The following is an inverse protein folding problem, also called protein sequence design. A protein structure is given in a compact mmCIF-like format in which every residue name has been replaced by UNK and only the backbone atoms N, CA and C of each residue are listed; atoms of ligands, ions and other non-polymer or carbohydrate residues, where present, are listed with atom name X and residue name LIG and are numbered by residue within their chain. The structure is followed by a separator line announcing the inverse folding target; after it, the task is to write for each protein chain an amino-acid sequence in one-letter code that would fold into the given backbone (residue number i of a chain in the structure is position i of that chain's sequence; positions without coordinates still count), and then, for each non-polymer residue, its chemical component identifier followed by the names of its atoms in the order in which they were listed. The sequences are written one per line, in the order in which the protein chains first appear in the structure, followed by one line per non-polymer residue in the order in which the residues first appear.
data_IF_250933023971
#
_entry.id   IF_250933023971
#
_cell.length_a   1.000
_cell.length_b   1.000
_cell.length_c   1.000
_cell.angle_alpha   90.00
_cell.angle_beta   90.00
_cell.angle_gamma   90.00
#
_symmetry.space_group_name_H-M   'P 1'
#
loop_
_entity.id
_entity.type
_entity.pdbx_description
1 polymer ?
#
# COMPACT_ATOMS: atom_id res chain seq x y z
N UNK A 1 -31.22 -38.06 -21.30
CA UNK A 1 -30.16 -37.53 -22.31
C UNK A 1 -30.19 -36.50 -22.72
N UNK A 2 -29.55 -35.66 -21.87
CA UNK A 2 -29.38 -34.63 -22.02
C UNK A 2 -27.44 -33.68 -22.60
N UNK A 3 -27.15 -33.72 -23.77
CA UNK A 3 -25.82 -33.33 -24.04
C UNK A 3 -25.41 -32.50 -23.26
N UNK A 4 -24.29 -32.16 -22.93
CA UNK A 4 -23.34 -31.13 -22.13
C UNK A 4 -23.19 -30.40 -23.78
N UNK A 5 -23.15 -28.77 -23.67
CA UNK A 5 -22.30 -28.17 -24.65
C UNK A 5 -21.28 -26.94 -23.79
N UNK A 6 -19.69 -28.04 -24.06
CA UNK A 6 -18.45 -27.34 -23.26
C UNK A 6 -18.49 -25.69 -24.34
N UNK A 7 -18.57 -24.59 -24.04
CA UNK A 7 -18.22 -23.55 -24.16
C UNK A 7 -16.58 -23.50 -23.80
N UNK A 8 -15.61 -23.86 -24.91
CA UNK A 8 -14.54 -23.27 -25.03
C UNK A 8 -14.48 -21.41 -25.20
N UNK A 9 -13.30 -20.61 -24.32
CA UNK A 9 -13.30 -19.49 -24.26
C UNK A 9 -12.09 -19.01 -25.01
N UNK A 10 -12.01 -18.46 -26.60
CA UNK A 10 -10.30 -18.39 -27.01
C UNK A 10 -10.17 -17.07 -26.25
N UNK A 11 -8.87 -17.10 -26.25
CA UNK A 11 -8.54 -15.82 -25.58
C UNK A 11 -8.16 -15.07 -27.04
N UNK A 12 -8.33 -13.79 -26.68
CA UNK A 12 -7.71 -12.84 -27.48
C UNK A 12 -8.06 -11.50 -26.54
N UNK A 13 -6.84 -10.58 -26.01
CA UNK A 13 -6.69 -9.11 -25.95
C UNK A 13 -7.29 -8.81 -24.63
N UNK A 14 -6.63 -7.96 -23.88
CA UNK A 14 -6.76 -7.65 -22.63
C UNK A 14 -8.14 -6.50 -22.65
N UNK A 15 -8.96 -6.96 -22.24
CA UNK A 15 -10.55 -6.21 -21.94
C UNK A 15 -11.24 -7.43 -21.63
N UNK A 16 -11.81 -7.58 -20.45
CA UNK A 16 -13.46 -8.49 -20.19
C UNK A 16 -13.90 -7.71 -20.20
N UNK A 17 -14.72 -7.77 -21.61
CA UNK A 17 -16.64 -7.05 -21.51
C UNK A 17 -17.40 -7.80 -20.63
N UNK A 18 -17.87 -7.85 -19.72
CA UNK A 18 -18.50 -8.45 -18.86
C UNK A 18 -20.07 -7.88 -18.97
N UNK A 19 -20.15 -7.86 -20.33
CA UNK A 19 -21.38 -7.33 -20.91
C UNK A 19 -22.88 -8.36 -20.18
N UNK A 20 -23.64 -7.85 -19.57
CA UNK A 20 -24.64 -8.52 -18.99
C UNK A 20 -24.54 -9.84 -17.69
N UNK A 21 -23.44 -9.55 -17.24
CA UNK A 21 -23.24 -10.39 -15.84
C UNK A 21 -23.70 -9.29 -14.28
N UNK A 22 -24.42 -10.04 -13.48
CA UNK A 22 -24.43 -9.42 -12.46
C UNK A 22 -23.46 -9.30 -11.60
N UNK A 23 -23.22 -8.22 -10.39
CA UNK A 23 -22.19 -8.37 -9.65
C UNK A 23 -21.79 -9.45 -8.81
N UNK A 24 -22.68 -10.59 -8.25
CA UNK A 24 -22.97 -11.19 -8.04
C UNK A 24 -22.02 -12.81 -8.91
N UNK A 25 -22.45 -12.95 -9.89
CA UNK A 25 -21.88 -13.56 -11.10
C UNK A 25 -20.39 -13.15 -11.26
N UNK A 26 -19.73 -11.88 -11.62
CA UNK A 26 -18.61 -11.42 -11.66
C UNK A 26 -17.88 -11.68 -10.52
N UNK A 27 -18.25 -12.00 -9.19
CA UNK A 27 -17.59 -12.29 -8.22
C UNK A 27 -16.95 -13.71 -7.62
N UNK A 28 -17.93 -14.91 -8.57
CA UNK A 28 -18.46 -15.94 -8.30
C UNK A 28 -16.95 -16.53 -9.50
N UNK A 29 -17.39 -15.49 -10.25
CA UNK A 29 -16.07 -16.28 -11.72
C UNK A 29 -14.57 -15.73 -11.27
N UNK A 30 -14.52 -14.64 -10.65
CA UNK A 30 -13.59 -14.44 -9.97
C UNK A 30 -12.69 -15.17 -8.85
N UNK A 31 -13.58 -16.10 -8.19
CA UNK A 31 -13.49 -17.04 -6.97
C UNK A 31 -12.77 -18.17 -7.37
N UNK A 32 -13.29 -18.53 -8.85
CA UNK A 32 -12.80 -19.60 -9.54
C UNK A 32 -11.80 -19.71 -9.69
N UNK A 33 -11.04 -18.73 -10.28
CA UNK A 33 -10.04 -18.52 -10.71
C UNK A 33 -8.81 -18.14 -9.84
N UNK A 34 -9.10 -17.62 -8.21
CA UNK A 34 -8.07 -17.75 -7.34
C UNK A 34 -8.15 -18.90 -6.25
N UNK A 35 -8.27 -19.95 -6.79
CA UNK A 35 -8.30 -21.19 -5.26
C UNK A 35 -6.94 -21.03 -4.78
N UNK A 36 -6.61 -20.19 -3.86
CA UNK A 36 -5.63 -21.44 -2.96
C UNK A 36 -6.14 -20.86 -1.20
N UNK A 37 -5.77 -22.20 -0.87
CA UNK A 37 -6.20 -22.29 0.29
C UNK A 37 -5.75 -21.52 0.95
N UNK A 38 -6.32 -21.24 2.30
CA UNK A 38 -6.37 -20.09 3.57
C UNK A 38 -6.37 -21.29 4.70
N UNK A 39 -5.29 -21.30 5.55
CA UNK A 39 -5.61 -22.32 6.68
C UNK A 39 -5.50 -21.14 7.89
N UNK A 40 -6.61 -21.23 9.07
CA UNK A 40 -6.62 -20.40 10.39
C UNK A 40 -6.04 -20.64 11.29
N UNK A 41 -5.55 -19.50 12.27
CA UNK A 41 -4.82 -19.85 13.89
C UNK A 41 -4.28 -20.58 14.77
N UNK A 42 -2.74 -20.24 14.03
CA UNK A 42 -1.78 -20.81 14.65
C UNK A 42 -0.47 -19.84 14.90
N UNK A 43 0.12 -19.40 15.87
CA UNK A 43 1.56 -19.02 16.28
C UNK A 43 2.79 -19.80 14.64
N UNK A 44 2.48 -19.01 13.66
CA UNK A 44 3.78 -20.12 12.66
C UNK A 44 4.82 -19.17 12.52
N UNK A 45 6.06 -19.44 12.96
CA UNK A 45 7.00 -19.03 13.12
C UNK A 45 7.69 -18.86 11.31
N UNK A 46 7.03 -17.98 10.82
CA UNK A 46 6.96 -18.44 8.80
C UNK A 46 8.25 -16.97 9.06
N UNK A 47 9.75 -16.97 8.88
CA UNK A 47 11.17 -16.38 8.83
C UNK A 47 10.71 -15.64 7.54
N UNK A 48 9.56 -16.26 6.52
CA UNK A 48 9.69 -15.54 5.30
C UNK A 48 8.62 -15.31 4.73
N UNK A 49 7.28 -15.27 5.32
CA UNK A 49 5.97 -14.97 4.73
C UNK A 49 5.78 -13.40 5.58
N UNK A 50 5.24 -13.03 4.39
CA UNK A 50 4.77 -11.02 4.70
C UNK A 50 3.77 -11.28 4.66
N UNK A 51 3.55 -10.63 5.91
CA UNK A 51 1.94 -10.67 6.38
C UNK A 51 1.33 -9.15 5.98
N UNK A 52 0.16 -9.02 5.76
CA UNK A 52 -0.26 -7.63 5.13
C UNK A 52 -1.31 -7.65 6.22
N UNK A 53 -0.68 -5.89 7.35
CA UNK A 53 -2.24 -5.66 7.82
C UNK A 53 -3.24 -5.94 7.07
N UNK A 54 -4.38 -6.21 7.62
CA UNK A 54 -5.47 -6.37 7.03
C UNK A 54 -6.61 -5.30 8.27
N UNK A 55 -7.71 -4.42 7.49
CA UNK A 55 -8.54 -3.82 8.98
C UNK A 55 -9.87 -4.38 8.08
N UNK A 56 -10.93 -5.02 9.16
CA UNK A 56 -11.85 -5.81 9.87
C UNK A 56 -12.76 -4.28 9.06
N UNK A 57 -12.41 -2.80 9.05
CA UNK A 57 -13.08 -1.89 8.64
C UNK A 57 -12.62 -1.33 7.62
N UNK A 58 -13.56 -0.35 6.52
CA UNK A 58 -13.03 0.61 5.55
C UNK A 58 -12.10 1.73 6.23
N UNK A 59 -10.90 1.84 6.11
CA UNK A 59 -9.99 2.85 6.45
C UNK A 59 -10.07 4.21 5.91
N UNK A 60 -11.44 4.97 5.77
CA UNK A 60 -11.65 6.21 5.10
C UNK A 60 -10.51 6.87 5.12
N UNK A 61 -10.10 7.62 4.13
CA UNK A 61 -8.97 8.72 4.70
C UNK A 61 -9.25 9.62 5.49
N UNK A 62 -7.90 9.80 6.69
CA UNK A 62 -7.93 11.21 7.32
C UNK A 62 -7.41 12.25 6.30
N UNK A 63 -8.34 13.49 6.30
CA UNK A 63 -7.60 14.16 5.66
C UNK A 63 -6.26 14.57 6.22
N UNK A 64 -5.06 14.45 5.17
CA UNK A 64 -3.76 14.59 5.70
C UNK A 64 -4.08 16.69 6.33
N UNK A 65 -3.23 17.34 7.32
CA UNK A 65 -3.35 18.65 7.28
C UNK A 65 -3.75 19.31 6.28
N UNK A 66 -3.52 19.41 5.34
CA UNK A 66 -3.88 20.39 4.01
C UNK A 66 -3.83 20.35 3.01
N UNK A 67 -4.60 18.66 2.93
CA UNK A 67 -4.60 17.80 1.06
C UNK A 67 -5.80 17.56 0.67
N UNK A 68 -5.79 17.21 -0.41
CA UNK A 68 -7.00 16.77 -1.13
C UNK A 68 -7.76 16.06 -0.50
N UNK A 69 -9.01 15.68 -0.84
CA UNK A 69 -9.67 14.66 -0.23
C UNK A 69 -9.17 13.14 -0.43
N UNK A 70 -8.52 12.66 0.27
CA UNK A 70 -8.21 10.96 -0.05
C UNK A 70 -8.74 9.88 -0.02
N UNK A 71 -10.46 10.06 -0.37
CA UNK A 71 -11.04 8.95 -0.10
C UNK A 71 -11.65 7.96 -0.99
N UNK A 72 -10.98 8.49 -2.16
CA UNK A 72 -10.79 7.54 -3.51
C UNK A 72 -9.75 7.04 -4.08
N UNK A 73 -8.54 7.15 -3.28
CA UNK A 73 -6.71 7.15 -3.54
C UNK A 73 -6.70 5.76 -3.04
N UNK A 74 -7.12 4.78 -2.47
CA UNK A 74 -6.13 4.24 -1.65
C UNK A 74 -5.07 4.28 -0.73
N UNK A 75 -4.81 5.53 -0.66
CA UNK A 75 -3.90 5.95 0.82
C UNK A 75 -4.90 6.40 1.67
N UNK A 76 -4.11 6.19 3.12
CA UNK A 76 -4.47 6.48 4.15
C UNK A 76 -3.32 7.69 4.95
N UNK A 77 -3.33 8.33 5.71
CA UNK A 77 -2.51 9.27 6.27
C UNK A 77 -2.60 8.88 7.60
N UNK A 78 -1.21 8.53 8.00
CA UNK A 78 -1.12 8.14 9.77
C UNK A 78 -0.34 9.27 10.19
N UNK A 79 -1.19 9.56 11.18
CA UNK A 79 -0.68 11.36 12.01
C UNK A 79 -1.07 10.75 13.46
N UNK A 80 -0.21 11.56 14.49
CA UNK A 80 -0.39 11.16 15.91
C UNK A 80 -1.32 10.84 16.30
N UNK A 81 -2.49 11.31 16.27
CA UNK A 81 -4.34 10.92 16.73
C UNK A 81 -4.51 9.94 16.00
N UNK A 82 -3.74 9.00 15.07
CA UNK A 82 -4.35 7.99 14.35
C UNK A 82 -4.17 6.84 15.08
N UNK A 83 -5.17 5.88 15.34
CA UNK A 83 -5.28 4.55 15.51
C UNK A 83 -3.73 3.85 15.83
N UNK A 84 -3.14 3.40 17.27
CA UNK A 84 -2.18 2.46 17.66
C UNK A 84 -2.00 1.75 16.29
N UNK A 85 -3.28 0.92 16.43
CA UNK A 85 -3.08 -0.08 15.37
C UNK A 85 -2.54 0.61 13.29
N UNK A 86 -2.51 1.39 13.29
CA UNK A 86 -2.49 2.12 12.22
C UNK A 86 -1.07 2.47 11.95
N UNK A 87 -0.71 2.84 13.29
CA UNK A 87 0.86 2.97 13.20
C UNK A 87 1.54 2.22 13.36
N UNK A 88 1.52 0.94 13.84
CA UNK A 88 1.81 -0.32 14.33
C UNK A 88 1.82 -0.57 12.39
N UNK A 89 1.13 -0.45 11.95
CA UNK A 89 0.72 -1.58 10.41
C UNK A 89 1.94 -0.33 9.62
N UNK A 90 2.14 0.67 9.89
CA UNK A 90 3.10 1.67 9.14
C UNK A 90 4.71 0.94 9.77
N UNK A 91 4.83 1.14 10.88
CA UNK A 91 6.05 0.31 11.43
C UNK A 91 6.24 -1.30 11.34
N UNK A 92 5.29 -2.16 10.69
CA UNK A 92 5.55 -3.27 10.25
C UNK A 92 5.91 -3.41 8.43
N UNK A 93 5.61 -2.62 7.78
CA UNK A 93 6.36 -2.05 6.63
C UNK A 93 7.68 -1.52 6.77
N UNK A 94 8.13 -0.60 7.64
CA UNK A 94 9.21 -0.13 7.64
C UNK A 94 10.36 -1.25 8.19
N UNK A 95 9.97 -2.15 9.12
CA UNK A 95 10.67 -3.74 9.29
C UNK A 95 10.98 -4.45 8.19
N UNK A 96 9.85 -4.64 7.40
CA UNK A 96 10.07 -5.04 5.79
C UNK A 96 10.62 -4.58 5.09
N UNK A 97 10.80 -3.28 4.80
CA UNK A 97 11.65 -2.04 4.13
C UNK A 97 13.63 -2.65 4.85
N UNK A 98 13.67 -2.77 6.15
CA UNK A 98 14.35 -2.94 7.02
C UNK A 98 15.65 -3.66 6.17
N UNK A 99 14.40 -5.39 6.51
CA UNK A 99 14.91 -6.77 6.39
C UNK A 99 15.17 -7.24 4.51
N UNK A 100 14.34 -6.14 3.75
CA UNK A 100 14.74 -6.23 2.53
C UNK A 100 15.82 -5.03 1.95
N UNK A 101 16.12 -4.78 2.46
CA UNK A 101 17.23 -3.21 2.03
C UNK A 101 18.72 -3.51 3.17
N UNK A 102 18.67 -4.77 4.14
CA UNK A 102 19.47 -4.76 4.86
C UNK A 102 19.70 -3.09 5.82
N UNK A 103 18.99 -2.58 6.52
CA UNK A 103 19.56 -1.53 7.08
C UNK A 103 19.74 -2.68 8.37
N UNK A 104 20.62 -1.60 9.45
CA UNK A 104 20.89 -2.11 10.71
C UNK A 104 19.49 -1.35 11.72
N UNK A 105 18.95 -0.33 11.68
CA UNK A 105 18.00 0.04 12.40
C UNK A 105 16.90 0.11 11.58
N UNK A 106 15.63 0.04 12.41
CA UNK A 106 14.23 0.26 11.98
C UNK A 106 13.51 2.15 11.45
N UNK A 107 13.37 2.25 10.58
CA UNK A 107 12.93 3.76 10.22
C UNK A 107 11.83 4.21 10.30
N UNK A 108 10.99 3.67 11.33
CA UNK A 108 9.91 4.09 12.07
C UNK A 108 9.38 3.17 12.98
N UNK A 109 9.26 4.08 13.98
CA UNK A 109 8.35 3.00 15.69
C UNK A 109 7.12 3.81 15.46
N UNK A 110 6.40 2.88 16.09
CA UNK A 110 4.53 3.33 16.14
C UNK A 110 4.52 4.52 17.21
N UNK A 111 5.61 3.75 18.19
CA UNK A 111 5.25 4.90 19.29
C UNK A 111 6.18 6.48 19.63
N UNK A 112 7.16 6.06 18.21
CA UNK A 112 7.81 7.73 18.12
C UNK A 112 7.26 8.65 17.45
N UNK A 113 5.93 8.50 16.80
CA UNK A 113 5.16 8.85 15.89
C UNK A 113 5.23 10.40 16.30
N UNK A 114 5.82 11.51 15.98
CA UNK A 114 5.25 13.07 16.67
C UNK A 114 4.70 13.22 15.20
N UNK A 115 4.91 15.22 15.80
CA UNK A 115 3.79 16.06 14.44
C UNK A 115 4.83 16.40 13.63
N UNK A 116 6.03 16.02 13.27
CA UNK A 116 6.91 16.50 12.43
C UNK A 116 6.92 15.18 11.70
N UNK A 117 6.25 13.84 11.82
CA UNK A 117 6.11 13.31 10.55
C UNK A 117 4.90 12.56 10.17
N UNK A 118 4.76 12.57 9.04
CA UNK A 118 3.40 12.00 8.47
C UNK A 118 3.54 10.89 7.38
N UNK A 119 3.05 9.82 8.24
CA UNK A 119 3.17 8.37 7.60
C UNK A 119 2.01 8.06 6.82
N UNK A 120 1.91 7.22 5.81
CA UNK A 120 1.34 7.16 4.78
C UNK A 120 1.14 4.95 4.35
N UNK A 121 -0.07 4.85 4.67
CA UNK A 121 -0.42 3.56 4.14
C UNK A 121 -1.20 3.48 2.55
N UNK A 122 -0.36 2.69 1.98
CA UNK A 122 -0.80 2.82 0.57
C UNK A 122 -2.17 1.36 0.98
N UNK A 123 -3.08 1.57 0.77
CA UNK A 123 -4.58 0.91 0.22
C UNK A 123 -5.34 0.13 -0.70
N UNK A 124 -5.68 -1.24 -0.16
CA UNK A 124 -6.43 -2.22 -1.26
C UNK A 124 -7.73 -2.37 -0.80
N UNK A 125 -9.01 -2.19 -1.47
CA UNK A 125 -10.54 -3.08 -1.04
C UNK A 125 -9.84 -5.28 -0.87
N UNK A 126 -10.34 -5.18 0.25
CA UNK A 126 -10.16 -7.05 0.57
C UNK A 126 -11.44 -7.83 0.04
N UNK A 127 -11.87 -7.15 -0.61
CA UNK A 127 -13.19 -8.31 -1.38
C UNK A 127 -12.95 -9.70 -0.98
N UNK A 128 -12.16 -10.34 -1.07
CA UNK A 128 -11.65 -11.76 -1.07
C UNK A 128 -11.64 -12.40 0.72
N UNK A 129 -11.79 -11.03 1.61
CA UNK A 129 -11.97 -11.51 2.88
C UNK A 129 -12.98 -11.00 3.34
N UNK A 130 -14.22 -10.55 2.26
CA UNK A 130 -15.99 -10.48 3.29
C UNK A 130 -16.26 -11.65 3.44
N UNK A 131 -16.59 -11.77 4.63
CA UNK A 131 -17.67 -13.16 4.57
C UNK A 131 -18.89 -12.54 5.46
N UNK A 132 -19.99 -13.80 4.92
CA UNK A 132 -21.33 -13.29 4.91
C UNK A 132 -21.57 -12.79 6.16
N UNK A 133 -22.02 -11.59 6.48
CA UNK A 133 -22.01 -10.90 8.04
C UNK A 133 -21.29 -9.47 8.22
N UNK A 134 -20.01 -9.18 7.43
CA UNK A 134 -19.74 -8.24 7.73
C UNK A 134 -20.13 -6.74 7.18
N UNK A 135 -19.88 -6.15 8.28
CA UNK A 135 -21.06 -4.36 8.33
C UNK A 135 -20.54 -3.33 7.03
N UNK A 136 -19.08 -4.00 6.82
CA UNK A 136 -18.19 -2.84 6.03
C UNK A 136 -17.00 -3.65 5.61
N UNK A 137 -16.51 -3.25 4.62
CA UNK A 137 -15.41 -3.44 3.44
C UNK A 137 -14.33 -3.61 3.91
N UNK A 138 -13.09 -4.43 4.34
CA UNK A 138 -11.69 -4.83 5.02
C UNK A 138 -11.09 -4.15 3.64
N UNK A 139 -10.06 -3.86 4.46
CA UNK A 139 -9.13 -2.98 4.01
C UNK A 139 -7.85 -3.39 4.40
N UNK A 140 -6.80 -3.89 2.66
CA UNK A 140 -5.87 -4.68 3.11
C UNK A 140 -4.91 -3.32 2.78
N UNK A 141 -3.68 -3.12 3.57
CA UNK A 141 -2.68 -2.30 3.34
C UNK A 141 -1.13 -3.16 2.32
N UNK A 142 -1.22 -2.10 0.98
CA UNK A 142 -0.05 -2.71 0.55
C UNK A 142 1.46 -2.28 0.57
N UNK A 143 1.60 -1.81 1.58
CA UNK A 143 2.90 -0.58 1.72
C UNK A 143 2.42 0.63 2.87
N UNK A 144 3.22 0.95 2.69
CA UNK A 144 3.71 2.73 3.48
C UNK A 144 5.37 3.21 2.77
N UNK A 145 4.97 4.71 3.53
CA UNK A 145 5.72 5.54 3.39
C UNK A 145 5.98 6.61 4.13
N UNK A 146 6.64 7.20 4.68
CA UNK A 146 6.76 8.49 5.48
C UNK A 146 7.89 9.19 5.00
N UNK A 147 7.09 10.61 5.76
CA UNK A 147 7.66 11.69 5.52
C UNK A 147 7.95 12.41 6.57
N UNK A 148 9.06 12.89 6.97
CA UNK A 148 9.65 13.87 8.07
C UNK A 148 9.85 15.34 7.73
N UNK A 149 9.57 16.34 8.57
CA UNK A 149 10.02 17.41 8.26
C UNK A 149 11.48 18.01 9.53
N UNK A 150 12.18 18.37 8.63
CA UNK A 150 13.53 18.72 9.26
C UNK A 150 13.83 20.06 8.56
N UNK A 151 14.28 20.85 9.38
CA UNK A 151 13.65 22.32 9.36
C UNK A 151 12.79 22.73 9.20
N UNK A 152 12.82 23.12 7.60
CA UNK A 152 11.57 23.65 6.99
C UNK A 152 11.30 22.76 5.84
N UNK A 153 11.77 21.72 5.20
CA UNK A 153 12.46 21.06 4.40
C UNK A 153 11.30 19.89 4.36
N UNK A 154 10.44 18.98 3.77
CA UNK A 154 9.75 17.71 4.09
C UNK A 154 10.81 17.10 3.14
N UNK A 155 11.28 15.51 4.25
CA UNK A 155 11.91 14.57 3.49
C UNK A 155 11.33 13.21 3.57
N UNK A 156 11.03 12.63 2.31
CA UNK A 156 10.78 11.02 2.07
C UNK A 156 12.12 10.68 2.71
N UNK A 157 11.80 9.69 3.47
CA UNK A 157 12.50 9.33 4.70
C UNK A 157 12.85 7.73 4.06
N UNK A 158 11.53 6.96 3.68
CA UNK A 158 11.86 5.58 3.31
C UNK A 158 10.21 5.39 2.34
N UNK A 159 10.24 4.50 1.61
CA UNK A 159 9.12 3.66 0.89
C UNK A 159 9.18 2.80 0.84
N UNK A 160 7.83 1.13 1.21
CA UNK A 160 8.03 0.41 0.66
C UNK A 160 6.51 -0.21 0.27
N UNK A 161 6.71 -1.05 -0.78
CA UNK A 161 5.39 -1.25 -1.52
C UNK A 161 5.72 -2.91 -1.48
N UNK A 162 4.61 -3.45 -1.05
CA UNK A 162 4.66 -4.73 -1.25
C UNK A 162 5.09 -5.60 -2.80
N UNK A 163 6.32 -6.72 -2.70
CA UNK A 163 6.73 -7.09 -3.96
C UNK A 163 5.39 -6.97 -5.12
N UNK A 164 4.72 -7.78 -4.65
CA UNK A 164 3.05 -8.21 -5.76
C UNK A 164 2.66 -6.89 -6.16
N UNK A 165 2.54 -5.41 -5.50
CA UNK A 165 2.04 -4.56 -6.20
C UNK A 165 3.27 -3.56 -6.58
N UNK A 166 4.43 -3.95 -6.53
CA UNK A 166 5.46 -3.45 -7.58
C UNK A 166 4.86 -3.41 -9.18
N UNK A 167 5.20 -2.34 -9.79
CA UNK A 167 5.73 -1.98 -10.95
C UNK A 167 3.55 -1.60 -11.49
N UNK A 168 3.06 -2.06 -10.75
CA UNK A 168 1.28 -1.65 -11.13
C UNK A 168 1.34 -0.34 -10.90
N UNK A 169 2.34 1.17 -10.97
CA UNK A 169 2.09 2.10 -10.72
C UNK A 169 1.33 2.94 -9.85
N UNK A 170 1.34 2.10 -8.48
CA UNK A 170 1.07 2.53 -7.07
C UNK A 170 2.09 3.76 -6.51
N UNK A 171 3.09 4.04 -6.17
CA UNK A 171 3.67 4.95 -6.02
C UNK A 171 3.64 6.00 -7.30
N UNK A 172 3.58 5.56 -8.58
CA UNK A 172 3.17 6.74 -9.41
C UNK A 172 2.23 7.82 -9.32
N UNK A 173 1.47 6.84 -9.25
CA UNK A 173 -0.28 7.63 -8.85
C UNK A 173 -0.14 9.05 -7.99
N UNK A 174 -0.02 8.08 -6.78
CA UNK A 174 0.08 9.20 -5.58
C UNK A 174 1.15 10.14 -5.78
N UNK A 175 2.17 10.01 -6.34
CA UNK A 175 3.37 10.87 -6.28
C UNK A 175 2.80 12.13 -6.67
N UNK A 176 2.34 12.59 -7.94
CA UNK A 176 1.99 13.53 -8.83
C UNK A 176 1.20 13.95 -8.14
N UNK A 177 -0.20 13.32 -7.85
CA UNK A 177 -1.36 13.56 -7.47
C UNK A 177 -1.40 14.27 -6.16
N UNK A 178 -0.55 13.77 -5.02
CA UNK A 178 -0.57 13.89 -4.02
C UNK A 178 0.59 14.80 -3.16
N UNK A 179 1.39 13.65 -3.47
CA UNK A 179 2.62 14.32 -2.75
C UNK A 179 3.55 15.53 -2.83
N UNK A 180 3.44 15.78 -4.58
CA UNK A 180 3.84 16.79 -4.98
C UNK A 180 2.68 18.53 -4.64
N UNK A 181 1.58 18.04 -4.90
CA UNK A 181 1.01 18.81 -3.97
C UNK A 181 1.01 19.41 -2.28
N UNK A 182 0.96 17.96 -1.63
CA UNK A 182 1.01 18.36 -0.13
C UNK A 182 2.29 19.11 0.10
N UNK A 183 3.73 18.37 0.04
CA UNK A 183 4.89 18.37 0.14
C UNK A 183 5.59 19.21 -0.59
N UNK A 184 5.49 19.73 -1.75
CA UNK A 184 6.26 21.02 -2.24
C UNK A 184 7.39 19.95 -2.94
N UNK A 185 8.37 20.81 -3.44
CA UNK A 185 9.87 20.29 -3.66
C UNK A 185 10.48 19.94 -2.12
N UNK A 186 9.96 18.47 -2.02
CA UNK A 186 10.48 18.14 -0.91
C UNK A 186 11.74 17.02 -1.49
N UNK A 187 12.63 16.62 -0.29
CA UNK A 187 13.66 16.35 -0.24
C UNK A 187 13.83 14.80 -0.62
N UNK A 188 14.54 13.77 -0.58
CA UNK A 188 14.61 12.10 -0.55
C UNK A 188 15.77 12.12 0.00
N UNK A 189 15.64 11.29 0.95
CA UNK A 189 16.48 10.41 1.98
C UNK A 189 17.32 9.32 1.08
N UNK A 190 18.24 9.22 1.08
CA UNK A 190 19.43 8.77 0.55
C UNK A 190 20.20 7.25 1.57
N UNK A 191 20.38 6.21 1.61
CA UNK A 191 21.01 5.74 -0.03
C UNK A 191 19.68 5.27 -0.50
N UNK A 192 19.58 5.10 -1.68
CA UNK A 192 18.11 4.78 -2.62
C UNK A 192 18.25 3.31 -3.18
N UNK A 193 17.48 2.97 -3.09
CA UNK A 193 17.06 1.62 -3.65
C UNK A 193 17.23 1.56 -5.47
N UNK A 194 17.74 0.63 -5.94
CA UNK A 194 17.55 0.61 -7.55
C UNK A 194 16.15 0.75 -7.92
N UNK A 195 15.35 0.41 -6.94
CA UNK A 195 13.89 0.45 -7.66
C UNK A 195 13.14 1.68 -7.73
N UNK A 196 13.77 2.75 -6.25
CA UNK A 196 13.82 3.97 -6.27
C UNK A 196 14.51 4.70 -7.31
N UNK A 197 15.42 4.60 -7.33
CA UNK A 197 16.35 5.60 -8.41
C UNK A 197 15.61 5.38 -9.84
N UNK A 198 15.74 3.92 -10.35
CA UNK A 198 14.03 3.97 -11.67
C UNK A 198 13.49 4.73 -11.35
N UNK A 199 12.50 4.91 -10.90
CA UNK A 199 11.36 5.60 -10.30
C UNK A 199 11.57 6.94 -10.55
N UNK A 200 12.70 7.74 -9.93
CA UNK A 200 13.11 8.86 -9.85
C UNK A 200 13.56 9.45 -11.32
N UNK A 201 14.24 8.44 -11.87
CA UNK A 201 14.80 8.74 -13.52
C UNK A 201 13.46 9.29 -14.44
N UNK A 202 12.80 8.08 -14.13
CA UNK A 202 11.01 8.32 -14.88
C UNK A 202 10.49 9.38 -14.70
N UNK A 203 10.48 9.73 -13.55
CA UNK A 203 9.58 10.75 -12.76
C UNK A 203 10.33 12.45 -13.32
N UNK A 204 11.51 12.35 -13.92
CA UNK A 204 12.73 13.28 -13.93
C UNK A 204 12.58 14.14 -13.27
N UNK A 205 12.70 13.97 -11.79
CA UNK A 205 12.29 14.19 -10.85
C UNK A 205 13.60 15.12 -10.12
N UNK A 206 13.56 16.58 -10.14
CA UNK A 206 14.85 17.00 -9.33
C UNK A 206 15.01 17.23 -7.97
N UNK A 207 14.51 16.64 -7.15
CA UNK A 207 14.32 16.47 -5.76
C UNK A 207 15.52 16.29 -5.45
N UNK A 208 15.64 16.87 -4.29
CA UNK A 208 17.07 16.97 -3.75
C UNK A 208 17.48 15.70 -2.70
N UNK A 209 18.16 15.30 -3.10
CA UNK A 209 19.06 13.90 -2.68
C UNK A 209 19.66 14.46 -1.13
N UNK A 210 19.31 14.26 0.28
CA UNK A 210 19.89 14.09 1.35
C UNK A 210 20.21 12.78 1.97
N UNK A 211 21.40 13.15 2.95
CA UNK A 211 21.73 12.32 3.87
C UNK A 211 21.16 12.15 5.58
N UNK A 212 20.21 12.07 5.79
CA UNK A 212 20.10 11.85 7.31
C UNK A 212 20.98 11.43 8.12
N UNK A 213 22.14 11.94 9.24
CA UNK A 213 22.99 10.92 9.63
C UNK A 213 22.04 10.39 11.00
N UNK A 214 22.30 9.30 10.71
CA UNK A 214 22.20 8.19 11.98
C UNK A 214 22.58 9.02 13.09
N UNK A 215 21.48 9.67 13.94
CA UNK A 215 21.91 9.94 14.93
C UNK A 215 21.77 9.01 16.44
#
# INVERSE_FOLDING_TARGET
MGRGSSFLAVLRGTSYQWAGMTLTQRANEKRRLHRLPYCSGGYMNDKYTIALPVFDEWLSSVVAPSGPALRDLGLRAVSPESRLSERQALEQFARYFKSEMHYDNVQYYANGHDNNCVGFLFTSSALDMCTDGQKSMPTRCMGGCCFRKIKDTWVLCWVWIHPFARKQGLLQKYWNCYFLETFGDFAIETPLSPSMESFLQKQQSKHRLVRLGSA
#
